data_IF_237755802265
#
_entry.id   IF_237755802265
#
_cell.length_a   1.000
_cell.length_b   1.000
_cell.length_c   1.000
_cell.angle_alpha   90.00
_cell.angle_beta   90.00
_cell.angle_gamma   90.00
#
_symmetry.space_group_name_H-M   'P 1'
#
loop_
_entity.id
_entity.type
_entity.pdbx_description
1 polymer ?
#
# COMPACT_ATOMS: atom_id res chain seq x y z
N UNK A 1 -5.52 -24.37 3.09
CA UNK A 1 -6.36 -23.25 4.11
C UNK A 1 -7.57 -23.01 2.69
N UNK A 2 -9.04 -23.02 3.31
CA UNK A 2 -10.32 -22.48 3.01
C UNK A 2 -10.15 -20.48 3.06
N UNK A 3 -10.34 -19.94 1.91
CA UNK A 3 -9.91 -18.61 2.15
C UNK A 3 -11.28 -17.84 1.65
N UNK A 4 -11.89 -16.99 2.26
CA UNK A 4 -13.33 -16.34 2.11
C UNK A 4 -12.75 -14.77 1.93
N UNK A 5 -12.35 -14.22 0.64
CA UNK A 5 -12.23 -12.60 0.43
C UNK A 5 -13.36 -11.90 0.18
N UNK A 6 -13.52 -10.66 1.48
CA UNK A 6 -14.59 -10.13 1.36
C UNK A 6 -14.33 -8.21 1.39
N UNK A 7 -14.70 -7.88 0.42
CA UNK A 7 -14.39 -6.35 -0.25
C UNK A 7 -15.79 -5.49 -0.32
N UNK A 8 -15.50 -4.44 -0.17
CA UNK A 8 -16.37 -3.27 -0.88
C UNK A 8 -16.22 -3.02 -2.40
N UNK A 9 -17.16 -2.04 -2.23
CA UNK A 9 -17.19 -1.59 -3.81
C UNK A 9 -15.83 -1.20 -4.75
N UNK A 10 -15.41 -1.46 -5.82
CA UNK A 10 -13.96 -0.74 -6.27
C UNK A 10 -14.15 -1.11 -8.52
N UNK A 11 -13.02 -0.72 -8.44
CA UNK A 11 -12.64 -0.70 -9.87
C UNK A 11 -12.79 -2.02 -10.11
N UNK A 12 -13.04 -3.05 -9.70
CA UNK A 12 -12.99 -4.70 -10.19
C UNK A 12 -11.63 -5.34 -9.98
N UNK A 13 -10.60 -4.75 -10.71
CA UNK A 13 -9.71 -5.13 -10.46
C UNK A 13 -8.82 -5.87 -10.01
N UNK A 14 -8.90 -6.00 -8.59
CA UNK A 14 -8.97 -7.16 -7.15
C UNK A 14 -9.41 -8.36 -7.57
N UNK A 15 -10.63 -8.07 -7.79
CA UNK A 15 -11.82 -9.47 -8.20
C UNK A 15 -11.29 -10.36 -9.54
N UNK A 16 -10.43 -9.65 -10.51
CA UNK A 16 -9.36 -10.66 -11.54
C UNK A 16 -8.42 -11.10 -11.25
N UNK A 17 -7.78 -10.45 -10.13
CA UNK A 17 -6.34 -11.39 -9.83
C UNK A 17 -6.39 -11.98 -9.04
N UNK A 18 -7.29 -12.23 -8.14
CA UNK A 18 -8.05 -13.14 -7.15
C UNK A 18 -8.11 -14.74 -7.66
N UNK A 19 -8.05 -15.72 -7.54
CA UNK A 19 -7.35 -16.94 -7.56
C UNK A 19 -8.93 -17.54 -7.36
N UNK A 20 -9.13 -18.61 -8.36
CA UNK A 20 -10.74 -19.12 -8.75
C UNK A 20 -10.88 -19.90 -7.43
N UNK A 21 -10.04 -20.46 -6.31
CA UNK A 21 -10.29 -21.24 -5.54
C UNK A 21 -10.28 -20.33 -4.27
N UNK A 22 -10.51 -19.10 -4.20
CA UNK A 22 -10.99 -17.95 -2.67
C UNK A 22 -12.11 -17.94 -3.43
N UNK A 23 -12.80 -17.94 -2.60
CA UNK A 23 -14.82 -17.67 -2.43
C UNK A 23 -14.64 -16.22 -2.08
N UNK A 24 -15.45 -15.49 -3.26
CA UNK A 24 -15.64 -14.01 -3.80
C UNK A 24 -16.89 -13.64 -2.90
N UNK A 25 -17.03 -12.73 -1.50
CA UNK A 25 -17.78 -12.02 -1.08
C UNK A 25 -17.80 -10.83 -0.84
N UNK A 26 -19.15 -10.10 -1.74
CA UNK A 26 -19.02 -8.43 -1.98
C UNK A 26 -19.48 -7.94 -0.98
N UNK A 27 -19.58 -6.83 -0.03
CA UNK A 27 -19.69 -6.15 0.94
C UNK A 27 -19.85 -5.04 0.72
N UNK A 28 -20.82 -4.61 -0.23
CA UNK A 28 -21.09 -3.04 -1.17
C UNK A 28 -21.10 -2.11 -0.35
N UNK A 29 -21.55 -2.00 0.98
CA UNK A 29 -22.06 -0.59 1.82
C UNK A 29 -20.75 -0.71 2.86
N UNK A 30 -19.43 -1.71 2.11
CA UNK A 30 -18.28 -1.35 2.82
C UNK A 30 -17.34 -0.26 2.20
N UNK A 31 -17.61 1.12 1.73
CA UNK A 31 -16.65 1.91 1.31
C UNK A 31 -15.93 2.69 1.81
N UNK A 32 -14.88 3.36 1.29
CA UNK A 32 -13.80 4.17 1.81
C UNK A 32 -14.60 5.33 2.29
N UNK A 33 -16.01 6.08 1.73
CA UNK A 33 -16.13 7.26 2.52
C UNK A 33 -16.97 6.86 3.79
N UNK A 34 -16.65 8.22 4.79
CA UNK A 34 -18.00 8.09 6.26
C UNK A 34 -18.59 8.05 6.19
N UNK A 35 -19.85 7.48 6.40
CA UNK A 35 -21.33 7.44 6.16
C UNK A 35 -21.70 6.47 7.17
N UNK A 36 -22.78 7.03 8.16
CA UNK A 36 -23.35 5.62 9.00
C UNK A 36 -24.23 5.33 8.69
N UNK A 37 -25.17 5.72 7.67
CA UNK A 37 -26.15 4.54 6.92
C UNK A 37 -25.37 3.24 6.05
N UNK A 38 -24.41 3.73 5.40
CA UNK A 38 -23.70 2.46 4.73
C UNK A 38 -22.76 1.88 5.47
N UNK A 39 -22.19 2.11 6.84
CA UNK A 39 -21.66 1.67 8.03
C UNK A 39 -22.47 0.82 8.50
N UNK A 40 -23.37 1.06 9.15
CA UNK A 40 -24.24 0.15 9.94
C UNK A 40 -24.66 -0.99 8.83
N UNK A 41 -24.89 -0.69 7.70
CA UNK A 41 -25.47 -1.65 6.54
C UNK A 41 -24.21 -2.68 6.35
N UNK A 42 -23.06 -2.20 6.36
CA UNK A 42 -21.78 -2.76 6.08
C UNK A 42 -21.42 -3.90 7.23
N UNK A 43 -21.71 -3.36 8.82
CA UNK A 43 -21.76 -3.88 9.63
C UNK A 43 -22.70 -5.70 9.87
N UNK A 44 -24.09 -5.08 9.09
CA UNK A 44 -25.09 -5.96 8.78
C UNK A 44 -24.68 -7.07 8.09
N UNK A 45 -23.99 -6.50 6.68
CA UNK A 45 -23.01 -7.28 5.58
C UNK A 45 -22.37 -8.51 5.93
N UNK A 46 -21.45 -7.77 6.68
CA UNK A 46 -19.96 -8.47 7.57
C UNK A 46 -20.59 -9.65 8.33
N UNK A 47 -21.53 -9.36 9.49
CA UNK A 47 -22.50 -10.02 10.55
C UNK A 47 -22.93 -11.36 9.84
N UNK A 48 -23.99 -11.16 8.51
CA UNK A 48 -24.27 -12.41 7.76
C UNK A 48 -23.06 -13.32 6.78
N UNK A 49 -22.22 -12.70 6.60
CA UNK A 49 -21.34 -13.47 5.89
C UNK A 49 -20.33 -14.10 6.62
N UNK A 50 -19.91 -13.69 7.83
CA UNK A 50 -19.53 -14.87 8.82
C UNK A 50 -20.11 -15.67 9.34
N UNK A 51 -21.40 -15.26 9.72
CA UNK A 51 -22.40 -16.28 9.80
C UNK A 51 -22.48 -17.40 8.77
N UNK A 52 -22.21 -16.87 7.96
CA UNK A 52 -22.28 -18.36 6.25
C UNK A 52 -21.01 -19.12 5.90
N UNK A 53 -19.88 -18.48 6.93
CA UNK A 53 -19.07 -19.18 6.64
C UNK A 53 -18.46 -19.52 7.84
N UNK A 54 -18.42 -19.22 9.07
CA UNK A 54 -18.01 -19.27 10.14
C UNK A 54 -16.10 -19.23 10.23
N UNK A 55 -15.46 -18.45 9.92
CA UNK A 55 -14.59 -18.53 9.77
C UNK A 55 -13.52 -18.69 11.04
N UNK A 56 -12.54 -19.78 11.13
CA UNK A 56 -11.74 -19.48 12.22
C UNK A 56 -10.99 -18.74 12.36
N UNK A 57 -10.58 -17.49 11.25
CA UNK A 57 -9.58 -16.37 12.01
C UNK A 57 -9.81 -15.03 10.88
N UNK A 58 -10.35 -14.27 10.96
CA UNK A 58 -10.93 -12.91 10.14
C UNK A 58 -9.43 -11.99 10.33
N UNK A 59 -9.22 -11.95 9.41
CA UNK A 59 -7.81 -11.02 8.87
C UNK A 59 -8.20 -9.73 8.17
N UNK A 60 -8.22 -8.37 9.22
CA UNK A 60 -8.60 -6.78 8.55
C UNK A 60 -7.65 -6.62 8.25
N UNK A 61 -7.72 -5.64 7.17
CA UNK A 61 -7.07 -5.20 6.31
C UNK A 61 -7.84 -3.80 6.42
N UNK A 62 -7.26 -2.62 6.02
CA UNK A 62 -7.58 -0.82 6.40
C UNK A 62 -7.97 -0.82 7.39
N UNK A 63 -8.04 0.95 7.45
CA UNK A 63 -8.52 1.20 9.08
C UNK A 63 -9.58 0.97 8.88
N UNK A 64 -10.53 0.99 7.67
CA UNK A 64 -12.35 1.54 7.63
C UNK A 64 -12.68 -0.05 8.05
N UNK A 65 -12.23 -1.11 7.68
CA UNK A 65 -12.38 -2.63 7.66
C UNK A 65 -11.91 -3.19 9.01
N UNK A 66 -10.75 -2.61 9.41
CA UNK A 66 -10.15 -2.80 10.93
C UNK A 66 -11.27 -1.68 11.78
N UNK A 67 -12.30 -1.29 11.90
CA UNK A 67 -13.08 -0.23 12.59
C UNK A 67 -14.29 -1.41 12.33
N UNK A 68 -14.71 -1.48 11.49
CA UNK A 68 -16.19 -2.08 11.24
C UNK A 68 -15.78 -3.67 11.84
N UNK A 69 -14.93 -4.18 11.32
CA UNK A 69 -14.71 -6.14 11.92
C UNK A 69 -14.27 -5.77 13.33
N UNK A 70 -13.48 -4.98 14.09
CA UNK A 70 -13.55 -5.35 15.33
C UNK A 70 -14.92 -4.92 16.55
N UNK A 71 -16.02 -3.98 15.82
CA UNK A 71 -17.21 -4.26 15.95
C UNK A 71 -17.97 -5.37 16.08
N UNK A 72 -17.61 -6.01 14.87
CA UNK A 72 -18.84 -7.23 14.38
C UNK A 72 -18.03 -8.30 14.83
N UNK A 73 -16.86 -9.16 14.63
CA UNK A 73 -16.34 -10.05 14.89
C UNK A 73 -15.97 -10.43 16.25
N UNK A 74 -15.94 -12.08 16.32
CA UNK A 74 -15.32 -12.33 17.48
C UNK A 74 -13.74 -11.95 17.98
N UNK A 75 -13.44 -11.40 19.02
CA UNK A 75 -12.00 -10.75 19.50
C UNK A 75 -11.15 -11.84 19.62
N UNK A 76 -11.56 -13.41 19.58
CA UNK A 76 -10.54 -14.11 19.94
C UNK A 76 -9.83 -14.82 18.25
N UNK A 77 -10.97 -14.46 16.87
CA UNK A 77 -10.79 -14.67 15.49
C UNK A 77 -10.28 -13.97 15.04
N UNK A 78 -10.41 -12.54 15.46
CA UNK A 78 -9.73 -11.04 15.09
C UNK A 78 -8.24 -10.64 15.04
N UNK A 79 -7.61 -10.60 14.02
CA UNK A 79 -6.00 -9.75 14.05
C UNK A 79 -6.74 -8.46 12.60
N UNK A 80 -6.01 -7.87 12.87
CA UNK A 80 -5.69 -6.59 12.54
C UNK A 80 -4.48 -5.78 12.03
N UNK A 81 -4.09 -5.77 11.23
CA UNK A 81 -2.92 -5.44 10.18
C UNK A 81 -3.21 -3.83 9.90
N UNK A 82 -2.27 -2.83 10.30
CA UNK A 82 -1.79 -1.64 9.80
C UNK A 82 -1.09 -1.62 9.23
N UNK A 83 -1.37 -0.89 8.15
CA UNK A 83 -0.80 -0.91 6.49
C UNK A 83 0.21 0.66 6.63
N UNK A 84 0.55 1.21 7.70
CA UNK A 84 1.45 2.26 7.90
C UNK A 84 0.07 3.43 8.62
N UNK A 85 0.75 3.50 9.75
CA UNK A 85 -0.02 3.63 11.35
C UNK A 85 0.23 5.26 10.85
N UNK A 86 1.35 6.02 10.42
CA UNK A 86 1.00 7.86 10.09
C UNK A 86 -0.27 7.76 9.49
N UNK A 87 -1.10 7.23 8.50
CA UNK A 87 -2.35 7.70 7.69
C UNK A 87 -2.89 8.09 8.79
N UNK A 88 -3.69 7.33 9.84
CA UNK A 88 -3.57 7.51 11.36
C UNK A 88 -3.40 8.79 12.25
N UNK A 89 -2.15 8.18 12.16
CA UNK A 89 -1.25 9.03 13.45
C UNK A 89 -1.00 10.46 13.33
N UNK A 90 -0.69 10.96 11.66
CA UNK A 90 -0.67 12.04 11.25
C UNK A 90 -1.45 12.81 10.27
N UNK A 91 -2.03 11.63 9.22
CA UNK A 91 -2.87 12.31 8.32
C UNK A 91 -4.70 12.75 8.80
N UNK A 92 -4.66 12.06 9.83
CA UNK A 92 -6.17 11.73 10.39
C UNK A 92 -6.48 11.65 11.77
N UNK A 93 -5.54 12.13 12.06
CA UNK A 93 -5.27 12.01 14.08
C UNK A 93 -6.89 11.86 14.70
N UNK A 94 -7.80 12.28 14.19
CA UNK A 94 -8.86 12.70 15.03
C UNK A 94 -10.05 11.07 14.55
N UNK A 95 -8.74 9.90 14.22
CA UNK A 95 -9.51 8.64 14.61
C UNK A 95 -8.96 7.78 15.72
N UNK A 96 -7.56 8.59 15.93
CA UNK A 96 -6.75 7.86 16.85
C UNK A 96 -7.42 7.31 18.27
N UNK A 97 -8.83 8.02 18.91
CA UNK A 97 -9.20 7.17 19.42
C UNK A 97 -10.27 6.04 19.85
N UNK A 98 -10.48 6.32 18.39
CA UNK A 98 -11.68 5.35 18.09
C UNK A 98 -10.35 3.93 17.89
N UNK A 99 -8.70 3.72 17.35
CA UNK A 99 -7.85 2.91 17.40
C UNK A 99 -7.79 2.41 19.01
N UNK A 100 -7.31 3.79 19.83
CA UNK A 100 -7.09 3.16 21.39
C UNK A 100 -8.40 2.53 21.82
N UNK A 101 -9.76 2.77 21.32
CA UNK A 101 -10.98 2.16 22.28
C UNK A 101 -11.17 0.44 21.18
N UNK A 102 -10.62 0.20 20.28
CA UNK A 102 -10.69 -1.00 19.56
C UNK A 102 -9.54 -1.85 19.91
N UNK A 103 -8.45 -1.21 20.00
CA UNK A 103 -7.37 -1.96 20.57
C UNK A 103 -7.49 -3.42 21.22
N UNK A 104 -8.35 -3.73 22.19
CA UNK A 104 -8.83 -5.00 22.70
C UNK A 104 -9.98 -5.60 22.34
N UNK A 105 -10.20 -5.38 20.72
CA UNK A 105 -11.32 -5.78 20.18
C UNK A 105 -10.78 -6.80 19.14
N UNK A 106 -9.58 -7.15 19.31
CA UNK A 106 -9.37 -7.96 18.24
C UNK A 106 -7.73 -9.14 18.88
N UNK A 107 -7.79 -9.99 18.46
CA UNK A 107 -6.65 -11.03 19.31
C UNK A 107 -5.11 -10.44 19.28
N UNK A 108 -4.60 -9.90 18.11
CA UNK A 108 -3.43 -9.28 17.53
C UNK A 108 -3.90 -7.98 16.64
N UNK A 109 -3.16 -7.08 17.18
CA UNK A 109 -2.77 -5.78 15.95
C UNK A 109 -1.42 -5.92 15.00
N UNK A 110 -1.15 -6.26 14.09
CA UNK A 110 0.54 -6.50 13.26
C UNK A 110 0.46 -5.27 13.12
N UNK A 111 1.59 -4.33 13.10
CA UNK A 111 2.25 -3.70 12.30
C UNK A 111 3.17 -4.29 11.07
N UNK A 112 3.45 -2.93 10.22
CA UNK A 112 3.92 -3.72 8.60
C UNK A 112 5.61 -3.56 9.51
N UNK A 113 5.78 -2.52 10.07
CA UNK A 113 7.49 -2.43 10.21
C UNK A 113 7.69 -2.36 11.92
N UNK A 114 8.72 -1.98 12.24
CA UNK A 114 9.39 -1.63 13.60
C UNK A 114 8.47 -0.11 14.10
N UNK A 115 9.14 0.48 13.22
CA UNK A 115 9.02 2.06 13.12
C UNK A 115 7.33 1.94 13.41
N UNK A 116 6.09 1.56 12.86
CA UNK A 116 4.72 1.44 12.55
C UNK A 116 4.66 0.57 14.45
N UNK A 117 4.95 -0.22 14.66
CA UNK A 117 4.73 -0.84 16.50
C UNK A 117 5.25 -0.32 17.47
N UNK A 118 6.40 0.80 17.30
CA UNK A 118 6.58 1.87 17.94
C UNK A 118 6.12 2.86 18.20
N UNK A 119 5.45 3.69 17.34
CA UNK A 119 4.40 4.62 16.89
C UNK A 119 3.35 4.64 17.51
N UNK A 120 2.34 2.92 17.24
CA UNK A 120 1.42 2.18 18.06
C UNK A 120 1.35 2.53 19.18
N UNK A 121 2.35 1.96 19.67
CA UNK A 121 2.69 1.30 21.48
C UNK A 121 3.04 3.28 21.78
N UNK A 122 4.05 4.05 21.57
CA UNK A 122 3.81 5.21 21.68
C UNK A 122 2.40 6.23 21.81
N UNK A 123 2.06 6.06 21.07
CA UNK A 123 0.27 6.52 21.05
C UNK A 123 -0.80 6.14 22.08
N UNK A 124 -0.41 4.80 22.64
CA UNK A 124 -0.96 4.24 23.89
C UNK A 124 -1.67 2.48 23.51
N UNK A 125 -1.38 2.46 22.04
CA UNK A 125 -2.15 1.32 21.42
C UNK A 125 -1.12 0.03 21.98
N UNK A 126 -0.89 -0.49 22.77
CA UNK A 126 -0.25 -1.69 23.56
C UNK A 126 -0.64 -2.74 23.68
N UNK A 127 -1.61 -3.40 22.93
CA UNK A 127 -2.81 -4.40 23.78
C UNK A 127 -2.62 -5.83 22.21
N UNK A 128 -0.92 -6.80 22.71
CA UNK A 128 -1.13 -7.95 21.43
C UNK A 128 -0.33 -7.01 19.96
N UNK A 129 0.52 -6.12 20.30
CA UNK A 129 1.33 -5.37 19.02
C UNK A 129 2.40 -6.53 18.87
N UNK A 130 2.41 -6.48 17.17
CA UNK A 130 3.71 -7.21 16.94
C UNK A 130 4.11 -6.91 15.55
N UNK A 131 5.43 -6.72 15.01
CA UNK A 131 5.54 -6.60 13.89
C UNK A 131 5.56 -7.74 13.08
N UNK A 132 5.11 -7.57 11.81
CA UNK A 132 5.52 -8.56 10.56
C UNK A 132 5.59 -7.94 9.79
N UNK A 133 6.62 -8.14 8.97
CA UNK A 133 7.63 -7.48 7.99
C UNK A 133 6.62 -8.56 6.34
N UNK A 134 6.19 -6.88 5.34
CA UNK A 134 5.41 -7.26 4.64
C UNK A 134 6.70 -8.55 3.44
N UNK A 135 6.25 -9.21 3.19
CA UNK A 135 7.06 -9.94 2.36
C UNK A 135 6.21 -10.38 0.43
N UNK A 136 7.09 -10.45 -0.77
CA UNK A 136 6.17 -10.63 -1.89
C UNK A 136 6.82 -11.89 -2.17
N UNK A 137 6.06 -12.04 -3.97
CA UNK A 137 6.20 -13.05 -4.62
C UNK A 137 7.69 -12.42 -5.49
N UNK A 138 8.98 -12.74 -5.99
CA UNK A 138 9.43 -11.91 -6.72
C UNK A 138 8.46 -12.05 -8.41
N UNK A 139 8.60 -10.63 -8.76
CA UNK A 139 7.85 -10.55 -9.94
C UNK A 139 7.30 -11.12 -10.93
N UNK A 140 6.87 -11.58 -11.86
CA UNK A 140 7.40 -12.09 -13.29
C UNK A 140 7.50 -11.80 -14.31
N UNK A 141 8.76 -11.50 -15.01
CA UNK A 141 8.95 -11.28 -16.19
C UNK A 141 9.03 -11.15 -17.16
N UNK A 142 8.24 -12.19 -17.40
CA UNK A 142 8.30 -13.15 -19.07
C UNK A 142 6.99 -12.64 -19.83
N UNK A 143 6.38 -11.71 -19.17
CA UNK A 143 5.20 -11.41 -20.35
C UNK A 143 5.38 -9.27 -20.18
N UNK A 144 6.45 -8.67 -20.38
CA UNK A 144 6.53 -7.41 -20.37
C UNK A 144 5.94 -6.84 -21.47
N UNK A 145 5.23 -5.90 -21.28
CA UNK A 145 4.88 -4.67 -22.80
C UNK A 145 6.16 -4.29 -22.51
N UNK A 146 6.81 -4.00 -24.35
CA UNK A 146 7.58 -3.15 -24.77
C UNK A 146 7.26 -1.41 -23.88
N UNK A 147 8.28 -1.15 -23.54
CA UNK A 147 8.00 0.36 -22.82
C UNK A 147 9.09 1.07 -23.69
N UNK A 148 8.79 1.87 -24.58
CA UNK A 148 9.86 2.90 -25.33
C UNK A 148 10.61 3.73 -24.39
N UNK A 149 10.10 4.57 -23.56
CA UNK A 149 10.33 5.26 -22.25
C UNK A 149 11.64 4.50 -21.60
N UNK A 150 11.04 3.48 -21.26
CA UNK A 150 12.89 2.70 -20.84
C UNK A 150 13.90 2.57 -21.51
N UNK A 151 13.37 2.11 -22.73
CA UNK A 151 14.70 1.96 -23.75
C UNK A 151 15.74 2.87 -24.39
N UNK A 152 14.73 4.37 -24.35
CA UNK A 152 15.73 5.79 -25.10
C UNK A 152 16.34 6.43 -24.07
N UNK A 153 16.55 6.26 -22.92
CA UNK A 153 18.17 6.67 -22.22
C UNK A 153 19.16 5.26 -22.08
N UNK A 154 20.19 6.09 -21.87
CA UNK A 154 20.81 5.26 -21.57
C UNK A 154 21.08 4.97 -19.69
N UNK A 155 20.53 5.96 -19.19
CA UNK A 155 20.01 5.18 -17.45
C UNK A 155 18.24 5.94 -16.99
N UNK A 156 17.79 5.02 -16.76
CA UNK A 156 16.47 4.94 -16.54
C UNK A 156 16.17 5.22 -14.66
N UNK A 157 15.37 5.92 -14.41
CA UNK A 157 14.82 6.24 -12.74
C UNK A 157 13.18 5.96 -12.87
N UNK A 158 13.55 4.83 -12.26
CA UNK A 158 11.77 4.19 -11.73
C UNK A 158 10.70 4.81 -10.92
N UNK A 159 9.80 5.07 -10.99
CA UNK A 159 9.12 4.99 -9.69
C UNK A 159 7.61 4.56 -9.68
N UNK A 160 7.32 3.70 -9.29
CA UNK A 160 5.61 2.94 -8.95
C UNK A 160 5.05 3.63 -8.28
N UNK A 161 4.20 4.37 -8.22
CA UNK A 161 3.26 4.71 -7.37
C UNK A 161 1.61 5.45 -7.03
N UNK A 162 1.00 5.65 -7.03
CA UNK A 162 0.11 6.68 -7.17
C UNK A 162 0.73 8.45 -7.37
N UNK A 163 -0.25 8.59 -8.23
CA UNK A 163 0.23 9.98 -8.72
C UNK A 163 -0.81 11.02 -7.50
N UNK A 164 0.06 11.39 -6.26
CA UNK A 164 -0.77 12.15 -5.32
C UNK A 164 0.08 12.43 -4.25
N UNK A 165 -0.16 14.27 -3.78
CA UNK A 165 0.69 15.05 -2.85
C UNK A 165 1.22 14.24 -1.53
N UNK A 166 1.01 12.85 -1.10
CA UNK A 166 1.87 12.01 -0.71
C UNK A 166 3.03 11.50 -1.08
N UNK A 167 3.14 11.22 -2.34
CA UNK A 167 4.20 10.64 -3.20
C UNK A 167 5.15 11.58 -3.55
N UNK A 168 4.94 12.84 -3.55
CA UNK A 168 5.63 13.85 -3.69
C UNK A 168 6.30 13.78 -5.91
N UNK A 169 4.81 13.98 -6.15
CA UNK A 169 5.42 13.93 -7.62
C UNK A 169 6.31 14.94 -8.10
N UNK A 170 5.88 15.90 -7.87
CA UNK A 170 6.63 17.42 -7.87
C UNK A 170 8.65 17.04 -7.74
N UNK A 171 8.56 16.59 -6.92
CA UNK A 171 10.20 16.33 -6.15
C UNK A 171 10.73 15.51 -7.60
N UNK A 172 9.75 14.31 -7.76
CA UNK A 172 10.55 13.48 -8.80
C UNK A 172 10.72 14.18 -10.34
N UNK A 173 9.92 15.28 -10.65
CA UNK A 173 10.22 16.08 -11.75
C UNK A 173 11.30 16.79 -11.75
N UNK A 174 11.10 17.49 -10.67
CA UNK A 174 12.26 18.56 -10.26
C UNK A 174 13.50 18.08 -10.70
N UNK A 175 13.73 16.33 -9.97
CA UNK A 175 14.80 15.71 -10.29
C UNK A 175 15.38 15.57 -11.25
N UNK A 176 13.99 15.14 -11.93
CA UNK A 176 14.53 15.03 -13.59
C UNK A 176 14.74 16.18 -14.64
N UNK A 177 14.36 17.47 -13.84
CA UNK A 177 14.87 18.54 -14.93
C UNK A 177 16.54 18.82 -14.41
N UNK A 178 16.97 18.35 -13.58
CA UNK A 178 18.32 18.26 -13.23
C UNK A 178 19.03 17.39 -13.12
N UNK A 179 18.42 16.58 -14.25
CA UNK A 179 19.57 15.14 -14.94
C UNK A 179 18.83 14.98 -15.98
N UNK A 180 19.09 15.69 -16.81
CA UNK A 180 18.26 15.67 -18.34
C UNK A 180 18.69 14.68 -19.25
N UNK A 181 20.14 13.59 -19.37
CA UNK A 181 20.43 12.93 -19.51
C UNK A 181 20.21 11.53 -18.94
N UNK A 182 19.21 11.40 -18.10
CA UNK A 182 18.57 10.38 -17.64
C UNK A 182 17.19 10.32 -18.06
N UNK A 183 16.41 9.34 -17.92
CA UNK A 183 15.28 8.49 -18.39
C UNK A 183 14.58 8.85 -17.05
N UNK A 184 13.24 9.60 -16.86
CA UNK A 184 12.69 9.16 -15.73
C UNK A 184 11.09 8.60 -16.13
N UNK A 185 10.54 7.33 -15.55
CA UNK A 185 9.36 6.88 -15.96
C UNK A 185 8.89 6.63 -14.25
N UNK A 186 7.67 7.04 -14.48
CA UNK A 186 6.26 7.12 -13.40
C UNK A 186 5.28 6.24 -14.35
N UNK A 187 5.40 5.03 -13.44
CA UNK A 187 3.99 3.98 -13.26
C UNK A 187 3.15 4.28 -12.30
N UNK A 188 1.98 4.86 -12.59
CA UNK A 188 0.90 5.27 -11.78
C UNK A 188 -0.47 5.28 -12.32
N UNK A 189 -1.14 6.39 -11.69
CA UNK A 189 -2.75 7.03 -12.46
C UNK A 189 -2.14 8.18 -12.67
N UNK A 190 -2.68 9.09 -13.92
CA UNK A 190 -2.61 10.11 -14.88
C UNK A 190 -3.67 11.14 -14.40
N UNK A 191 -4.34 11.15 -13.63
CA UNK A 191 -5.61 12.04 -13.42
C UNK A 191 -4.64 13.38 -12.62
N UNK A 192 -3.77 13.39 -12.08
CA UNK A 192 -3.86 14.68 -11.30
C UNK A 192 -2.39 14.72 -11.90
N UNK A 193 -1.77 14.41 -12.83
CA UNK A 193 -0.48 14.75 -13.43
C UNK A 193 -0.32 16.41 -13.84
N UNK A 194 -1.67 16.74 -14.08
CA UNK A 194 -1.19 18.02 -14.87
C UNK A 194 -1.25 19.33 -14.27
N UNK A 195 -1.44 18.67 -12.70
CA UNK A 195 -1.28 19.95 -11.64
C UNK A 195 0.13 20.04 -11.60
N UNK A 196 1.36 19.18 -11.61
CA UNK A 196 2.51 19.23 -11.61
C UNK A 196 3.11 20.29 -12.71
N UNK A 197 2.31 20.95 -13.25
CA UNK A 197 2.76 21.25 -14.40
C UNK A 197 3.36 20.99 -15.56
N UNK A 198 3.94 21.40 -16.52
CA UNK A 198 5.12 21.26 -17.73
C UNK A 198 5.46 20.04 -17.20
N UNK A 199 5.90 19.01 -17.89
CA UNK A 199 6.63 17.65 -17.61
C UNK A 199 8.27 18.30 -19.20
N UNK A 200 9.42 17.96 -18.10
CA UNK A 200 10.38 17.70 -18.66
C UNK A 200 10.58 16.62 -20.26
N UNK A 201 11.35 16.64 -21.25
CA UNK A 201 11.17 15.71 -22.06
C UNK A 201 11.62 14.27 -21.88
N UNK A 202 12.24 14.66 -20.77
CA UNK A 202 13.49 13.13 -20.35
C UNK A 202 12.35 12.58 -19.12
N UNK A 203 10.84 12.95 -18.66
CA UNK A 203 9.93 12.33 -17.51
C UNK A 203 8.87 11.97 -17.89
N UNK A 204 8.28 11.16 -17.83
CA UNK A 204 7.02 10.10 -18.15
C UNK A 204 6.21 9.34 -17.03
N UNK A 205 4.82 9.98 -17.56
CA UNK A 205 3.86 9.34 -16.70
C UNK A 205 3.23 8.41 -17.62
N UNK A 206 3.32 7.20 -17.48
CA UNK A 206 2.61 6.13 -18.02
C UNK A 206 1.56 5.42 -17.71
N UNK A 207 1.07 5.91 -16.79
CA UNK A 207 -0.40 5.30 -16.58
C UNK A 207 -0.31 4.14 -15.60
N UNK A 208 -1.33 3.41 -15.25
CA UNK A 208 -1.32 2.13 -14.76
C UNK A 208 -1.05 1.05 -15.54
N UNK A 209 0.06 0.27 -15.09
CA UNK A 209 0.65 -0.85 -15.51
C UNK A 209 0.59 -2.07 -14.97
N UNK A 210 -0.44 -3.01 -15.97
CA UNK A 210 -0.23 -4.80 -14.92
C UNK A 210 0.90 -5.18 -14.51
N UNK A 211 1.39 -5.59 -13.21
CA UNK A 211 2.37 -6.34 -12.98
C UNK A 211 3.59 -5.45 -13.18
N UNK A 212 3.42 -3.96 -12.31
CA UNK A 212 4.47 -2.66 -12.42
C UNK A 212 5.61 -3.31 -11.97
N UNK A 213 5.57 -4.23 -10.59
CA UNK A 213 6.92 -4.82 -10.08
C UNK A 213 7.60 -5.31 -10.86
N UNK A 214 7.38 -5.59 -11.82
CA UNK A 214 8.09 -6.51 -12.72
C UNK A 214 9.29 -5.32 -13.90
N UNK A 215 8.85 -4.24 -14.19
CA UNK A 215 9.15 -3.01 -15.13
C UNK A 215 10.73 -2.62 -14.00
N UNK A 216 10.89 -2.67 -12.74
CA UNK A 216 11.92 -2.81 -12.19
C UNK A 216 13.31 -3.17 -12.87
N UNK A 217 12.94 -4.57 -13.18
CA UNK A 217 14.10 -5.38 -14.09
C UNK A 217 14.72 -4.83 -15.40
N UNK A 218 13.92 -3.24 -16.12
CA UNK A 218 14.04 -2.64 -17.31
C UNK A 218 14.83 -1.18 -16.76
N UNK A 219 14.72 -0.99 -15.30
CA UNK A 219 15.50 0.28 -14.91
C UNK A 219 16.41 -0.04 -13.83
N UNK A 220 17.37 1.63 -14.22
CA UNK A 220 18.80 0.91 -13.24
C UNK A 220 18.70 1.96 -11.90
N UNK A 221 17.59 2.65 -11.70
CA UNK A 221 17.46 3.21 -9.87
C UNK A 221 15.78 2.78 -10.03
N UNK A 222 15.67 2.91 -8.78
CA UNK A 222 14.45 2.88 -8.37
C UNK A 222 14.45 4.39 -7.21
N UNK A 223 13.25 5.02 -7.72
CA UNK A 223 12.84 6.29 -6.87
C UNK A 223 11.88 6.46 -6.02
N UNK A 224 11.37 6.27 -4.99
CA UNK A 224 10.01 6.64 -3.96
C UNK A 224 10.33 7.70 -2.81
N UNK A 225 10.09 8.99 -3.69
CA UNK A 225 10.07 10.34 -2.70
C UNK A 225 8.09 10.05 -1.95
N UNK A 226 8.16 10.25 -0.56
CA UNK A 226 6.99 10.00 0.25
C UNK A 226 7.44 11.07 1.46
N UNK A 227 6.06 11.67 1.62
CA UNK A 227 5.93 12.62 2.96
C UNK A 227 5.52 11.31 4.37
N UNK A 228 5.20 10.14 3.93
CA UNK A 228 5.39 8.99 5.07
C UNK A 228 4.86 7.98 3.85
N UNK A 229 5.33 6.77 4.93
CA UNK A 229 5.08 5.09 4.38
C UNK A 229 4.39 4.22 5.81
N UNK A 230 4.33 3.24 5.31
CA UNK A 230 4.46 2.26 6.28
C UNK A 230 5.47 1.11 5.89
N UNK A 231 5.35 0.13 5.43
CA UNK A 231 6.73 -0.50 4.54
C UNK A 231 6.36 -0.49 3.16
N UNK A 232 6.82 0.23 1.85
CA UNK A 232 6.08 -0.06 0.76
C UNK A 232 6.72 -0.91 0.19
N UNK A 233 5.49 -2.24 -0.51
CA UNK A 233 5.79 -3.07 -1.44
C UNK A 233 6.48 -3.10 -2.31
N UNK A 234 6.40 -1.71 -3.02
CA UNK A 234 6.94 -1.47 -4.27
C UNK A 234 8.60 -1.45 -4.26
N UNK A 235 9.16 -0.55 -2.59
CA UNK A 235 10.74 -1.17 -2.59
C UNK A 235 10.86 -1.71 -2.48
N UNK A 236 10.39 -3.37 -1.87
CA UNK A 236 10.49 -4.92 -1.69
C UNK A 236 10.27 -5.56 -3.42
N UNK A 237 9.74 -4.77 -4.08
CA UNK A 237 9.63 -5.14 -5.47
C UNK A 237 10.78 -4.96 -6.34
N UNK A 238 11.65 -3.44 -6.09
CA UNK A 238 11.97 -3.18 -6.80
C UNK A 238 13.66 -3.50 -6.23
N UNK A 239 14.00 -4.10 -4.80
CA UNK A 239 14.82 -4.59 -4.21
C UNK A 239 14.92 -6.46 -4.98
N UNK A 240 13.74 -6.87 -4.54
CA UNK A 240 14.17 -8.04 -5.62
C UNK A 240 14.23 -8.19 -6.81
N UNK A 241 14.05 -6.87 -7.49
CA UNK A 241 14.97 -7.85 -9.04
C UNK A 241 16.65 -6.90 -8.95
N UNK A 242 16.71 -6.83 -7.87
CA UNK A 242 18.73 -6.31 -7.57
C UNK A 242 18.62 -4.41 -8.19
N UNK A 243 17.65 -3.96 -8.41
CA UNK A 243 17.33 -2.17 -8.33
C UNK A 243 18.26 -1.43 -6.41
N UNK A 244 19.16 -0.47 -6.82
CA UNK A 244 19.69 0.35 -6.20
C UNK A 244 18.18 1.49 -5.78
N UNK A 245 18.08 1.65 -4.36
CA UNK A 245 16.39 2.61 -4.22
C UNK A 245 17.38 3.57 -3.73
N UNK A 246 16.59 4.75 -4.02
CA UNK A 246 16.43 6.63 -3.19
C UNK A 246 15.47 6.79 -2.60
N UNK A 247 14.93 6.80 -1.82
CA UNK A 247 13.76 6.71 -1.04
C UNK A 247 14.02 8.16 -0.23
N UNK A 248 13.02 8.36 0.47
CA UNK A 248 12.34 9.53 1.47
C UNK A 248 12.96 8.59 3.12
N UNK A 249 13.64 8.91 4.04
CA UNK A 249 13.72 8.35 5.16
C UNK A 249 12.48 8.46 6.23
N UNK A 250 10.85 7.94 5.62
CA UNK A 250 9.76 8.06 6.61
C UNK A 250 9.61 6.53 6.45
N UNK A 251 8.83 6.39 7.51
CA UNK A 251 8.33 5.29 7.66
C UNK A 251 9.23 4.22 8.39
N UNK A 252 8.97 3.17 7.93
CA UNK A 252 9.47 2.00 7.77
C UNK A 252 10.44 1.62 6.72
N UNK A 253 10.58 2.89 5.72
CA UNK A 253 11.73 2.77 4.74
C UNK A 253 12.94 2.33 5.51
N UNK A 254 13.68 2.96 5.89
CA UNK A 254 14.94 2.71 6.99
C UNK A 254 15.58 1.08 7.82
N UNK A 255 13.98 0.68 7.44
CA UNK A 255 14.41 -0.69 7.64
C UNK A 255 14.61 -1.73 7.02
N UNK A 256 14.53 -1.35 5.54
CA UNK A 256 14.70 -1.99 4.41
C UNK A 256 15.67 -1.40 3.34
N UNK A 257 15.71 0.19 3.58
CA UNK A 257 16.75 0.41 2.36
C UNK A 257 17.74 1.34 3.47
N UNK A 258 19.55 0.89 3.21
CA UNK A 258 20.52 0.74 3.66
C UNK A 258 21.34 1.96 3.48
N UNK A 259 22.01 2.78 3.51
CA UNK A 259 22.67 3.95 3.35
C UNK A 259 23.93 3.30 2.61
N UNK A 260 24.65 3.28 1.66
CA UNK A 260 25.19 2.58 1.18
C UNK A 260 25.60 0.94 0.81
N UNK A 261 24.65 0.45 0.91
CA UNK A 261 24.81 -0.79 0.88
C UNK A 261 23.50 -1.49 -0.13
N UNK A 262 22.24 -0.93 -0.03
CA UNK A 262 21.12 -0.76 -1.15
C UNK A 262 20.53 0.13 -1.90
N UNK A 263 20.74 1.45 -1.59
CA UNK A 263 19.98 2.26 -1.56
C UNK A 263 20.78 3.84 -0.77
N UNK A 264 19.47 4.68 -0.32
CA UNK A 264 19.80 6.09 -0.15
C UNK A 264 18.64 6.12 0.56
#
# INVERSE_FOLDING_TARGET
HDVVLVAGQGDGKMWDMVSERVVKEHCPHLQRSLSLKNDLLAIWELRRIYKRHSPDVVHLHSSKAGVLGRMVFPRKRSIYTVHGFDSVRIANRRFLPVEKLLQRRCSAIVAVSNYDERNLRNEGITHNVSTVYNGIAVPDVSNLMDMPELQRYKKVVLSIARVMPQKLPKLFIDVARLLPDYGFVWIGNLEEVTEYGELPANCHFVGNIPNAGAYCSQADLFMLASNYEGLPMVIIEAMSMGLPVVASDVGGVSEIVRNDINGY
#
